data_IF_222975324511
#
_entry.id   IF_222975324511
#
_cell.length_a   1.000
_cell.length_b   1.000
_cell.length_c   1.000
_cell.angle_alpha   90.00
_cell.angle_beta   90.00
_cell.angle_gamma   90.00
#
_symmetry.space_group_name_H-M   'P 1'
#
loop_
_entity.id
_entity.type
_entity.pdbx_description
1 polymer ?
#
# COMPACT_ATOMS: atom_id res chain seq x y z
N UNK A 1 -50.42 37.12 -33.26
CA UNK A 1 -50.79 36.07 -33.32
C UNK A 1 -49.02 34.94 -33.06
N UNK A 2 -49.10 34.17 -31.75
CA UNK A 2 -47.83 33.67 -31.67
C UNK A 2 -48.06 32.60 -30.66
N UNK A 3 -47.43 31.53 -31.16
CA UNK A 3 -46.99 30.10 -30.59
C UNK A 3 -46.84 29.12 -31.65
N UNK A 4 -45.52 28.31 -31.89
CA UNK A 4 -44.90 27.51 -30.75
C UNK A 4 -43.42 26.98 -31.70
N UNK A 5 -42.07 27.44 -30.88
CA UNK A 5 -40.97 26.63 -30.94
C UNK A 5 -40.94 25.35 -30.39
N UNK A 6 -40.67 24.89 -32.02
CA UNK A 6 -40.40 23.17 -31.63
C UNK A 6 -39.11 22.86 -30.57
N UNK A 7 -39.20 22.43 -29.43
CA UNK A 7 -38.22 22.59 -28.22
C UNK A 7 -38.09 20.39 -27.89
N UNK A 8 -38.58 19.45 -28.87
CA UNK A 8 -38.81 18.51 -28.44
C UNK A 8 -37.58 17.22 -28.65
N UNK A 9 -36.66 17.92 -29.46
CA UNK A 9 -35.65 17.29 -30.33
C UNK A 9 -34.24 17.28 -28.91
N UNK A 10 -34.01 18.56 -28.08
CA UNK A 10 -33.25 18.39 -27.26
C UNK A 10 -33.15 17.20 -25.87
N UNK A 11 -34.23 16.97 -25.72
CA UNK A 11 -34.54 16.46 -24.31
C UNK A 11 -33.89 14.79 -24.44
N UNK A 12 -34.37 14.24 -25.78
CA UNK A 12 -33.98 13.27 -26.04
C UNK A 12 -32.58 12.65 -26.33
N UNK A 13 -32.10 13.49 -26.28
CA UNK A 13 -30.96 13.42 -26.50
C UNK A 13 -29.56 13.50 -25.63
N UNK A 14 -30.61 13.80 -24.33
CA UNK A 14 -30.13 14.27 -23.23
C UNK A 14 -30.29 13.07 -22.15
N UNK A 15 -31.40 12.53 -22.23
CA UNK A 15 -31.94 10.90 -22.31
C UNK A 15 -30.60 10.10 -22.62
N UNK A 16 -30.62 9.82 -24.15
CA UNK A 16 -29.80 8.75 -24.47
C UNK A 16 -28.53 8.96 -23.74
N UNK A 17 -28.11 10.03 -23.62
CA UNK A 17 -26.67 10.52 -23.19
C UNK A 17 -26.39 10.02 -21.74
N UNK A 18 -27.28 10.17 -21.03
CA UNK A 18 -27.43 9.43 -20.08
C UNK A 18 -27.16 8.04 -19.42
N UNK A 19 -28.33 7.32 -20.17
CA UNK A 19 -28.14 5.97 -20.24
C UNK A 19 -26.83 5.80 -21.15
N UNK A 20 -26.11 5.90 -21.47
CA UNK A 20 -25.12 5.85 -22.04
C UNK A 20 -23.97 6.19 -21.20
N UNK A 21 -23.87 6.71 -20.25
CA UNK A 21 -22.77 7.43 -19.12
C UNK A 21 -23.28 6.12 -18.38
N UNK A 22 -24.41 5.88 -17.47
CA UNK A 22 -24.58 4.55 -17.08
C UNK A 22 -24.36 3.42 -17.02
N UNK A 23 -24.39 2.95 -18.67
CA UNK A 23 -23.95 1.93 -19.26
C UNK A 23 -22.21 1.77 -19.02
N UNK A 24 -21.25 3.07 -19.21
CA UNK A 24 -19.94 2.88 -18.94
C UNK A 24 -19.68 2.85 -17.50
N UNK A 25 -20.61 3.59 -16.85
CA UNK A 25 -20.40 3.54 -15.01
C UNK A 25 -20.45 1.82 -14.79
N UNK A 26 -21.75 1.48 -15.11
CA UNK A 26 -21.71 -0.09 -14.91
C UNK A 26 -20.80 -0.63 -15.41
N UNK A 27 -20.39 -0.73 -16.57
CA UNK A 27 -19.20 -1.71 -17.13
C UNK A 27 -18.22 -1.59 -15.82
N UNK A 28 -17.71 -0.07 -15.54
CA UNK A 28 -16.48 0.10 -15.39
C UNK A 28 -16.66 -0.14 -13.92
N UNK A 29 -17.82 -0.09 -12.98
CA UNK A 29 -18.22 -0.68 -11.50
C UNK A 29 -17.69 -2.12 -11.76
N UNK A 30 -18.53 -3.10 -12.62
CA UNK A 30 -18.43 -4.23 -12.86
C UNK A 30 -16.78 -4.80 -13.67
N UNK A 31 -16.30 -4.18 -13.79
CA UNK A 31 -14.72 -4.98 -14.51
C UNK A 31 -13.81 -4.52 -13.36
N UNK A 32 -14.25 -3.55 -12.84
CA UNK A 32 -13.53 -3.37 -11.41
C UNK A 32 -13.56 -4.28 -10.41
N UNK A 33 -15.07 -4.86 -9.88
CA UNK A 33 -15.41 -5.93 -9.09
C UNK A 33 -15.05 -6.85 -9.46
N UNK A 34 -15.00 -7.13 -10.82
CA UNK A 34 -14.56 -8.55 -11.20
C UNK A 34 -13.18 -8.96 -11.03
N UNK A 35 -12.39 -7.84 -11.48
CA UNK A 35 -10.87 -8.18 -11.43
C UNK A 35 -10.08 -8.33 -9.78
N UNK A 36 -10.75 -7.53 -8.37
CA UNK A 36 -10.41 -7.19 -7.50
C UNK A 36 -10.60 -8.80 -7.06
N UNK A 37 -12.04 -9.17 -7.24
CA UNK A 37 -12.70 -10.66 -5.97
C UNK A 37 -11.33 -11.55 -7.07
N UNK A 38 -11.33 -11.94 -8.64
CA UNK A 38 -10.34 -13.01 -8.82
C UNK A 38 -8.58 -12.31 -8.77
N UNK A 39 -8.27 -11.70 -8.87
CA UNK A 39 -6.49 -11.36 -8.93
C UNK A 39 -6.25 -11.15 -7.37
N UNK A 40 -7.60 -10.24 -6.42
CA UNK A 40 -7.25 -10.44 -4.82
C UNK A 40 -6.51 -10.96 -4.39
N UNK A 41 -6.69 -12.50 -4.74
CA UNK A 41 -6.50 -13.22 -3.75
C UNK A 41 -4.68 -13.84 -4.10
N UNK A 42 -4.68 -13.44 -5.60
CA UNK A 42 -3.13 -13.74 -6.32
C UNK A 42 -2.33 -12.57 -6.04
N UNK A 43 -2.48 -11.37 -5.92
CA UNK A 43 -1.74 -10.42 -5.85
C UNK A 43 -1.71 -10.19 -4.15
N UNK A 44 -1.85 -10.52 -3.31
CA UNK A 44 -1.88 -11.16 -1.66
C UNK A 44 -1.16 -11.88 -1.89
N UNK A 45 -1.18 -12.87 -2.98
CA UNK A 45 0.49 -14.08 -2.75
C UNK A 45 1.40 -13.76 -3.20
N UNK A 46 1.91 -12.71 -4.38
CA UNK A 46 2.30 -11.83 -4.69
C UNK A 46 3.29 -11.07 -4.02
N UNK A 47 2.92 -10.70 -2.79
CA UNK A 47 3.34 -9.29 -1.69
C UNK A 47 2.81 -7.79 -2.33
N UNK A 48 2.46 -7.75 -3.40
CA UNK A 48 2.20 -6.36 -4.12
C UNK A 48 1.14 -5.74 -3.18
N UNK A 49 0.10 -6.18 -2.49
CA UNK A 49 -0.88 -5.47 -1.86
C UNK A 49 -0.48 -5.60 -0.31
N UNK A 50 0.69 -5.73 0.20
CA UNK A 50 1.24 -5.55 1.62
C UNK A 50 0.65 -4.00 1.88
N UNK A 51 0.15 -3.80 3.36
CA UNK A 51 0.65 -2.76 3.57
C UNK A 51 1.90 -2.64 4.50
N UNK A 52 2.15 -1.25 4.13
CA UNK A 52 3.59 -1.31 4.49
C UNK A 52 3.48 -0.36 5.48
N UNK A 53 4.36 -0.08 6.42
CA UNK A 53 3.94 0.71 7.84
C UNK A 53 5.54 1.22 7.48
N UNK A 54 6.07 2.50 8.35
CA UNK A 54 7.09 3.45 8.10
C UNK A 54 7.35 3.16 9.29
N UNK A 55 8.92 2.81 9.97
CA UNK A 55 9.31 2.17 10.82
C UNK A 55 11.08 3.41 10.93
N UNK A 56 11.28 3.64 11.87
CA UNK A 56 12.62 4.40 11.82
C UNK A 56 14.01 3.47 13.01
N UNK A 57 14.89 3.01 12.28
CA UNK A 57 15.95 2.24 12.65
C UNK A 57 16.99 2.68 13.52
N UNK A 58 17.85 2.40 14.36
CA UNK A 58 18.95 3.23 14.91
C UNK A 58 20.23 2.82 14.47
N UNK A 59 21.15 3.36 13.85
CA UNK A 59 22.19 3.01 13.50
C UNK A 59 23.67 3.65 14.08
N UNK A 60 24.79 3.27 14.19
CA UNK A 60 25.82 3.99 14.83
C UNK A 60 25.99 5.26 13.68
N UNK A 61 26.82 6.29 13.92
CA UNK A 61 27.44 7.27 13.39
C UNK A 61 28.89 7.18 13.03
N UNK A 62 29.26 7.54 12.08
CA UNK A 62 30.84 6.98 11.51
C UNK A 62 31.61 6.97 13.08
N UNK A 63 31.90 8.39 14.14
CA UNK A 63 32.25 7.84 15.32
C UNK A 63 32.25 6.77 16.56
N UNK A 64 30.69 6.16 16.46
CA UNK A 64 29.99 5.03 17.23
C UNK A 64 29.89 5.89 18.24
N UNK A 65 29.33 7.59 18.39
CA UNK A 65 29.12 8.44 19.53
C UNK A 65 27.58 8.01 19.30
N UNK A 66 27.03 8.29 18.64
CA UNK A 66 25.46 8.71 18.63
C UNK A 66 25.06 7.57 17.67
N UNK A 67 23.57 7.50 18.08
CA UNK A 67 22.47 6.80 17.09
C UNK A 67 22.04 8.04 16.01
N UNK A 68 22.23 7.33 14.33
CA UNK A 68 21.25 7.85 13.97
C UNK A 68 19.97 7.54 13.62
N UNK A 69 18.79 7.94 13.45
CA UNK A 69 17.64 7.61 12.19
C UNK A 69 17.73 6.99 11.03
N UNK A 70 17.49 5.84 10.65
CA UNK A 70 16.91 5.18 9.14
C UNK A 70 15.40 5.11 8.98
N UNK A 71 14.81 5.79 7.98
CA UNK A 71 13.64 5.35 7.66
C UNK A 71 13.68 4.21 7.21
N UNK A 72 12.79 3.10 7.33
CA UNK A 72 12.56 1.50 6.85
C UNK A 72 10.59 1.39 6.62
N UNK A 73 10.99 0.61 5.45
CA UNK A 73 9.53 0.32 5.42
C UNK A 73 9.21 -1.61 5.63
N UNK A 74 8.08 -1.94 6.62
CA UNK A 74 8.57 -2.79 6.77
C UNK A 74 6.80 -3.57 6.72
N UNK A 75 6.81 -4.95 6.52
CA UNK A 75 5.36 -5.21 6.19
C UNK A 75 4.37 -5.59 7.65
N UNK A 76 2.92 -4.69 7.19
CA UNK A 76 2.68 -4.97 8.33
C UNK A 76 1.44 -5.91 7.94
N UNK A 77 2.07 -6.74 7.95
CA UNK A 77 2.27 -8.54 7.98
C UNK A 77 1.83 -9.34 8.78
N UNK A 78 0.75 -9.86 10.38
CA UNK A 78 0.74 -10.60 11.23
C UNK A 78 0.44 -9.22 12.11
N UNK A 79 0.50 -9.87 13.33
CA UNK A 79 -0.15 -8.98 14.58
C UNK A 79 1.49 -7.95 14.70
N UNK A 80 1.38 -7.63 16.03
CA UNK A 80 2.75 -6.56 16.69
C UNK A 80 3.63 -7.71 16.98
N UNK A 81 3.53 -8.80 17.27
CA UNK A 81 4.96 -10.01 17.24
C UNK A 81 5.87 -10.22 15.51
N UNK A 82 4.65 -10.45 14.55
CA UNK A 82 5.50 -10.35 13.46
C UNK A 82 6.31 -9.16 13.08
N UNK A 83 5.49 -8.03 13.41
CA UNK A 83 6.24 -6.48 13.33
C UNK A 83 7.35 -6.59 13.74
N UNK A 84 7.73 -6.90 15.15
CA UNK A 84 8.83 -6.41 16.07
C UNK A 84 9.74 -7.54 15.88
N UNK A 85 9.36 -8.79 15.26
CA UNK A 85 10.41 -9.82 14.66
C UNK A 85 10.75 -9.12 13.34
N UNK A 86 10.15 -8.72 12.23
CA UNK A 86 10.66 -7.75 11.32
C UNK A 86 11.53 -6.96 11.39
N UNK A 87 11.22 -5.84 12.70
CA UNK A 87 12.83 -5.00 13.03
C UNK A 87 13.30 -5.50 13.39
N UNK A 88 13.49 -6.17 13.71
CA UNK A 88 14.85 -7.39 14.66
C UNK A 88 15.65 -7.89 13.42
N UNK A 89 15.16 -8.25 12.34
CA UNK A 89 15.21 -9.05 11.42
C UNK A 89 16.06 -7.87 10.50
N UNK A 90 15.42 -6.82 10.21
CA UNK A 90 16.22 -5.68 9.66
C UNK A 90 17.04 -4.52 10.35
N UNK A 91 17.50 -5.02 11.74
CA UNK A 91 18.12 -4.10 12.61
C UNK A 91 19.71 -5.19 12.39
N UNK A 92 19.44 -6.09 12.09
CA UNK A 92 20.61 -7.38 11.71
C UNK A 92 21.25 -6.84 10.31
N UNK A 93 20.29 -6.96 9.51
CA UNK A 93 21.13 -6.50 7.92
C UNK A 93 21.60 -5.14 8.13
N UNK A 94 21.70 -4.64 8.85
CA UNK A 94 22.08 -3.13 9.20
C UNK A 94 21.79 -2.31 8.10
N UNK A 95 22.04 -0.97 8.21
CA UNK A 95 21.62 -0.11 7.43
C UNK A 95 22.23 -0.26 5.91
N UNK A 96 21.53 0.78 4.80
CA UNK A 96 22.05 0.92 3.93
C UNK A 96 22.56 1.81 3.24
N UNK A 97 23.04 2.61 4.17
CA UNK A 97 24.11 4.20 4.06
C UNK A 97 25.32 3.61 4.62
N UNK A 98 26.10 4.41 4.65
CA UNK A 98 27.54 4.40 5.94
C UNK A 98 27.46 4.67 6.79
N UNK A 99 26.00 4.06 7.35
CA UNK A 99 26.05 4.37 9.19
C UNK A 99 26.82 2.69 9.84
N UNK A 100 27.19 2.89 10.78
CA UNK A 100 27.89 1.56 11.43
C UNK A 100 26.59 0.46 11.87
N UNK A 101 26.46 -0.47 11.84
CA UNK A 101 25.63 -1.28 12.03
C UNK A 101 25.64 -1.32 13.52
N UNK A 102 24.34 -1.85 14.37
CA UNK A 102 24.41 -2.03 15.61
C UNK A 102 24.43 -2.92 16.19
N UNK A 103 23.97 -4.14 15.11
CA UNK A 103 24.34 -5.79 15.67
C UNK A 103 25.47 -6.04 14.36
N UNK A 104 25.84 -6.64 14.98
CA UNK A 104 26.89 -7.91 14.11
C UNK A 104 25.55 -8.74 13.09
N UNK A 105 26.03 -8.65 11.66
CA UNK A 105 25.53 -9.32 10.69
C UNK A 105 24.91 -10.91 10.63
N UNK A 106 26.23 -11.73 11.35
CA UNK A 106 25.99 -12.58 11.67
C UNK A 106 24.80 -13.30 12.61
N UNK A 107 24.33 -11.96 13.99
CA UNK A 107 23.59 -12.12 14.83
C UNK A 107 22.12 -13.08 14.34
N UNK A 108 21.38 -13.89 15.56
CA UNK A 108 20.60 -14.82 15.23
C UNK A 108 19.34 -14.28 16.61
N UNK A 109 18.17 -13.78 15.92
CA UNK A 109 17.44 -13.76 16.82
C UNK A 109 16.92 -14.87 17.00
N UNK A 110 17.14 -15.78 18.28
CA UNK A 110 16.79 -17.10 18.31
C UNK A 110 14.86 -17.44 19.53
N UNK A 111 15.05 -16.01 19.65
CA UNK A 111 13.10 -15.85 20.36
C UNK A 111 12.32 -14.58 20.53
N UNK A 112 11.74 -14.19 20.30
CA UNK A 112 10.92 -12.88 20.53
C UNK A 112 9.51 -13.14 21.25
N UNK A 113 9.59 -12.49 22.67
CA UNK A 113 8.63 -12.52 23.79
C UNK A 113 8.00 -11.00 23.61
N UNK A 114 6.70 -10.81 23.68
CA UNK A 114 5.89 -9.88 23.71
C UNK A 114 4.89 -9.91 25.07
N UNK A 115 4.69 -9.13 26.43
CA UNK A 115 4.35 -9.18 27.45
C UNK A 115 3.53 -9.11 27.56
#
# INVERSE_FOLDING_TARGET
>A
MAKKRKKKGWIGKFIVLLFLIGIIASLLVFFNREIVNTFGPFLEKLDLVQERKEIVLYFSDLSGEYLIGEKRKITKKGGVKEEAKQVVDELIRGPKGKLIPTLPSQTKCLALKLD
#
